data_IF_343813191628
#
_entry.id   IF_343813191628
#
_cell.length_a   1.000
_cell.length_b   1.000
_cell.length_c   1.000
_cell.angle_alpha   90.00
_cell.angle_beta   90.00
_cell.angle_gamma   90.00
#
_symmetry.space_group_name_H-M   'P 1'
#
loop_
_entity.id
_entity.type
_entity.pdbx_description
1 polymer ?
#
# COMPACT_ATOMS: atom_id res chain seq x y z
N UNK A 1 -13.80 5.35 53.84
CA UNK A 1 -12.78 5.96 52.83
C UNK A 1 -11.30 5.65 52.53
N UNK A 2 -10.33 5.33 53.04
CA UNK A 2 -9.63 4.55 52.69
C UNK A 2 -9.05 3.59 51.85
N UNK A 3 -10.01 2.68 51.75
CA UNK A 3 -10.01 1.41 50.22
C UNK A 3 -10.44 2.29 48.77
N UNK A 4 -11.61 3.19 49.19
CA UNK A 4 -12.50 3.89 47.80
C UNK A 4 -10.72 4.66 47.23
N UNK A 5 -10.46 5.47 48.16
CA UNK A 5 -9.28 6.13 47.59
C UNK A 5 -8.00 5.22 47.06
N UNK A 6 -7.92 3.60 47.58
CA UNK A 6 -6.96 3.08 46.68
C UNK A 6 -7.47 2.10 45.95
N UNK A 7 -8.51 2.18 45.41
CA UNK A 7 -9.54 1.70 44.88
C UNK A 7 -9.75 3.16 43.35
N UNK A 8 -9.68 4.31 43.82
CA UNK A 8 -9.60 5.30 42.49
C UNK A 8 -8.45 5.64 41.81
N UNK A 9 -7.13 5.20 42.61
CA UNK A 9 -6.03 5.25 42.23
C UNK A 9 -5.45 3.94 41.34
N UNK A 10 -5.89 3.20 41.49
CA UNK A 10 -5.45 1.95 41.03
C UNK A 10 -6.36 1.95 39.52
N UNK A 11 -7.45 2.70 39.41
CA UNK A 11 -8.26 2.88 38.47
C UNK A 11 -7.78 3.36 37.16
N UNK A 12 -7.09 5.19 37.84
CA UNK A 12 -6.53 5.94 37.42
C UNK A 12 -5.24 5.71 37.02
N UNK A 13 -4.24 4.63 37.56
CA UNK A 13 -3.02 4.14 36.21
C UNK A 13 -3.21 3.15 35.91
N UNK A 14 -4.26 2.37 35.55
CA UNK A 14 -4.67 1.50 34.72
C UNK A 14 -5.10 2.64 33.62
N UNK A 15 -5.86 3.32 33.51
CA UNK A 15 -6.19 4.31 32.60
C UNK A 15 -5.25 4.94 31.73
N UNK A 16 -3.93 5.59 32.84
CA UNK A 16 -2.78 6.39 32.34
C UNK A 16 -2.13 5.46 31.38
N UNK A 17 -1.99 4.06 31.70
CA UNK A 17 -1.33 2.77 30.84
C UNK A 17 -1.88 2.43 29.17
N UNK A 18 -2.98 2.76 29.61
CA UNK A 18 -3.98 2.42 28.02
C UNK A 18 -3.86 3.26 27.08
N UNK A 19 -3.33 5.23 27.58
CA UNK A 19 -3.33 6.36 27.01
C UNK A 19 -2.05 6.43 26.33
N UNK A 20 -0.89 5.46 27.03
CA UNK A 20 0.36 5.83 26.69
C UNK A 20 0.77 4.72 25.72
N UNK A 21 0.35 3.70 25.36
CA UNK A 21 0.44 2.83 24.29
C UNK A 21 0.17 3.18 22.78
N UNK A 22 -1.40 4.06 23.04
CA UNK A 22 -0.94 4.58 21.21
C UNK A 22 -0.21 5.55 21.05
N UNK A 23 -0.08 6.56 22.07
CA UNK A 23 0.47 8.10 21.38
C UNK A 23 2.49 7.79 21.51
N UNK A 24 3.00 6.34 21.32
CA UNK A 24 4.35 6.18 21.48
C UNK A 24 5.06 5.51 20.35
N UNK A 25 4.31 5.17 19.29
CA UNK A 25 5.03 5.16 18.21
C UNK A 25 5.85 6.37 18.04
N UNK A 26 6.90 6.59 18.13
CA UNK A 26 7.77 7.94 17.61
C UNK A 26 7.27 8.28 16.13
N UNK A 27 7.37 9.36 15.87
CA UNK A 27 6.86 9.70 14.61
C UNK A 27 7.94 9.51 13.66
N UNK A 28 7.96 8.53 12.89
CA UNK A 28 9.24 8.06 11.79
C UNK A 28 9.33 9.31 10.88
N UNK A 29 10.32 10.29 11.03
CA UNK A 29 10.96 10.87 9.58
C UNK A 29 10.56 10.82 8.17
N UNK A 30 11.26 9.19 7.82
CA UNK A 30 10.81 8.69 6.81
C UNK A 30 9.90 8.87 6.00
N UNK A 31 8.18 9.12 6.97
CA UNK A 31 7.13 9.39 6.11
C UNK A 31 6.16 10.16 6.56
N UNK A 32 7.09 11.38 7.20
CA UNK A 32 6.19 12.56 7.77
C UNK A 32 5.76 13.58 6.59
N UNK A 33 6.51 13.67 5.66
CA UNK A 33 5.42 13.96 4.42
C UNK A 33 4.62 13.60 3.95
N UNK A 34 4.35 12.49 4.26
CA UNK A 34 2.96 11.47 3.84
C UNK A 34 1.90 11.26 4.74
N UNK A 35 3.08 11.32 6.47
CA UNK A 35 1.60 11.45 7.29
C UNK A 35 0.85 12.90 7.01
N UNK A 36 1.53 13.85 6.73
CA UNK A 36 1.81 15.94 6.71
C UNK A 36 0.27 15.76 5.61
N UNK A 37 0.70 15.20 3.97
CA UNK A 37 -0.15 15.08 3.56
C UNK A 37 -1.53 14.22 3.65
N UNK A 38 -1.75 13.71 4.11
CA UNK A 38 -3.19 12.72 5.00
C UNK A 38 -3.59 11.63 4.03
N UNK A 39 -2.76 11.98 2.88
CA UNK A 39 -2.75 10.68 1.92
C UNK A 39 -1.42 9.50 1.00
N UNK A 40 -1.73 8.43 0.87
CA UNK A 40 -0.57 8.01 -0.01
C UNK A 40 -1.00 8.12 -1.65
N UNK A 41 -0.27 8.45 -2.67
CA UNK A 41 -1.00 8.36 -4.22
C UNK A 41 0.19 7.16 -4.40
N UNK A 42 -0.73 5.86 -4.84
CA UNK A 42 -0.59 4.53 -5.25
C UNK A 42 -0.88 4.78 -6.42
N UNK A 43 0.32 4.30 -7.49
CA UNK A 43 0.32 3.92 -8.72
C UNK A 43 0.14 2.88 -9.62
N UNK A 44 -1.02 2.47 -10.42
CA UNK A 44 -1.24 1.11 -10.93
C UNK A 44 -1.32 1.62 -12.09
N UNK A 45 -0.64 0.69 -13.20
CA UNK A 45 -0.30 0.00 -14.62
C UNK A 45 -2.00 -0.67 -14.89
N UNK A 46 -2.23 -0.63 -16.20
CA UNK A 46 -3.73 -1.25 -16.68
C UNK A 46 -3.79 -2.48 -16.37
N UNK A 47 -2.73 -3.33 -16.43
CA UNK A 47 -3.55 -5.03 -16.04
C UNK A 47 -3.16 -4.87 -14.70
N UNK A 48 -3.29 -3.47 -13.95
CA UNK A 48 -3.27 -4.21 -12.15
C UNK A 48 -4.44 -3.40 -11.90
N UNK A 49 -5.44 -2.99 -12.36
CA UNK A 49 -6.74 -2.34 -12.01
C UNK A 49 -8.35 -2.31 -13.30
N UNK A 50 -8.93 -2.48 -12.69
CA UNK A 50 -9.80 -1.88 -13.33
C UNK A 50 -10.81 -0.60 -13.02
N UNK A 51 -11.84 -0.03 -13.65
CA UNK A 51 -12.32 1.68 -13.82
C UNK A 51 -13.39 0.96 -13.99
N UNK A 52 -14.02 1.84 -13.09
CA UNK A 52 -15.68 1.67 -13.00
C UNK A 52 -16.10 2.29 -13.81
N UNK A 53 -16.85 2.39 -14.85
CA UNK A 53 -17.39 3.34 -15.89
C UNK A 53 -18.40 4.62 -15.42
N UNK A 54 -18.93 4.38 -14.30
CA UNK A 54 -19.60 5.09 -13.88
C UNK A 54 -19.67 6.08 -12.96
N UNK A 55 -18.66 5.84 -12.09
CA UNK A 55 -17.78 6.09 -10.89
C UNK A 55 -16.54 6.82 -10.81
N UNK A 56 -15.85 5.93 -11.84
CA UNK A 56 -14.30 6.36 -12.09
C UNK A 56 -13.58 5.53 -11.14
N UNK A 57 -13.93 5.22 -9.94
CA UNK A 57 -13.08 4.38 -9.19
C UNK A 57 -12.54 3.41 -9.40
N UNK A 58 -11.34 3.27 -9.34
CA UNK A 58 -9.88 2.14 -9.50
C UNK A 58 -10.56 1.00 -8.73
N UNK A 59 -10.16 -0.48 -9.27
CA UNK A 59 -10.70 -1.34 -8.59
C UNK A 59 -9.24 -2.38 -8.84
N UNK A 60 -9.04 -3.20 -7.57
CA UNK A 60 -7.54 -3.60 -8.34
C UNK A 60 -7.90 -5.04 -9.44
N UNK A 61 -7.10 -5.07 -10.07
CA UNK A 61 -7.46 -6.41 -11.35
C UNK A 61 -5.99 -7.31 -11.29
N UNK A 62 -6.41 -9.11 -11.26
CA UNK A 62 -5.36 -9.94 -11.09
C UNK A 62 -4.57 -9.97 -9.51
N UNK A 63 -3.09 -9.75 -10.18
CA UNK A 63 -2.47 -9.49 -8.84
C UNK A 63 -2.51 -8.12 -8.53
N UNK A 64 -3.37 -7.20 -9.23
CA UNK A 64 -3.64 -6.02 -8.84
C UNK A 64 -4.38 -5.54 -7.45
N UNK A 65 -5.40 -6.79 -7.38
CA UNK A 65 -5.93 -7.01 -5.74
C UNK A 65 -5.14 -7.25 -4.62
N UNK A 66 -4.15 -7.84 -4.95
CA UNK A 66 -3.53 -7.54 -3.37
C UNK A 66 -2.53 -6.31 -3.53
N UNK A 67 -1.85 -6.04 -4.38
CA UNK A 67 -1.82 -4.59 -4.46
C UNK A 67 -2.31 -3.52 -3.80
N UNK A 68 -3.19 -3.52 -3.86
CA UNK A 68 -4.32 -2.37 -3.50
C UNK A 68 -4.95 -2.72 -2.06
N UNK A 69 -4.63 -4.05 -1.90
CA UNK A 69 -4.70 -4.74 -0.63
C UNK A 69 -3.64 -3.68 0.52
N UNK A 70 -1.85 -4.39 0.19
CA UNK A 70 -1.20 -3.79 0.77
C UNK A 70 -1.15 -2.50 0.99
N UNK A 71 -1.35 -1.44 -0.55
CA UNK A 71 -2.06 -0.21 -0.26
C UNK A 71 -2.45 0.48 1.33
N UNK A 72 -3.84 0.09 1.49
CA UNK A 72 -4.95 0.28 2.31
C UNK A 72 -3.81 -0.28 3.73
N UNK A 73 -3.64 -1.47 3.53
CA UNK A 73 -2.46 -1.87 4.95
C UNK A 73 -1.24 -1.46 5.32
N UNK A 74 -0.71 -0.62 4.56
CA UNK A 74 0.24 0.43 4.70
C UNK A 74 -0.45 2.07 4.98
N UNK A 75 -1.20 2.44 4.37
CA UNK A 75 -2.29 3.74 4.46
C UNK A 75 -2.36 3.63 6.13
N UNK A 76 -3.44 2.42 6.56
CA UNK A 76 -3.76 2.26 7.99
C UNK A 76 -2.53 2.13 8.60
N UNK A 77 -1.68 1.94 8.19
CA UNK A 77 -0.54 1.84 9.17
C UNK A 77 0.01 3.49 9.46
N UNK A 78 0.04 4.33 8.86
CA UNK A 78 -0.07 5.47 8.83
C UNK A 78 -0.86 6.60 9.22
N UNK A 79 -2.03 6.07 9.05
CA UNK A 79 -3.16 6.91 9.80
C UNK A 79 -3.38 7.57 8.75
N UNK A 80 -3.64 7.12 7.38
CA UNK A 80 -3.54 8.84 5.95
C UNK A 80 -4.49 7.63 5.09
N UNK A 81 -4.61 8.16 3.98
CA UNK A 81 -6.02 7.93 2.75
C UNK A 81 -4.87 6.81 1.98
N UNK A 82 -5.48 6.23 0.79
CA UNK A 82 -5.42 5.88 -0.40
C UNK A 82 -5.89 6.53 -1.15
N UNK A 83 -5.32 7.06 -2.32
CA UNK A 83 -5.42 7.75 -3.24
C UNK A 83 -4.97 6.76 -4.30
N UNK A 84 -5.26 6.09 -5.19
CA UNK A 84 -5.54 4.81 -6.73
C UNK A 84 -5.18 5.98 -7.81
N UNK A 85 -4.21 5.51 -8.27
CA UNK A 85 -3.84 6.63 -9.80
C UNK A 85 -3.38 5.66 -11.10
N UNK A 86 -4.36 5.72 -12.15
CA UNK A 86 -4.05 5.03 -12.95
C UNK A 86 -3.12 4.93 -14.10
N UNK A 87 -2.38 4.50 -14.80
CA UNK A 87 -1.25 5.10 -15.48
C UNK A 87 -1.06 3.59 -16.99
N UNK A 88 -1.25 4.15 -18.17
CA UNK A 88 -1.00 3.30 -19.38
C UNK A 88 -0.35 2.08 -19.30
N UNK A 89 1.00 2.66 -18.29
CA UNK A 89 2.18 1.53 -18.79
C UNK A 89 3.23 1.68 -17.46
N UNK A 90 4.01 0.68 -17.07
CA UNK A 90 4.77 0.63 -16.39
C UNK A 90 5.73 1.49 -16.14
N UNK A 91 6.22 1.83 -17.49
CA UNK A 91 7.13 2.91 -17.40
C UNK A 91 6.47 4.31 -16.82
N UNK A 92 5.27 4.52 -17.30
CA UNK A 92 4.49 5.44 -16.61
C UNK A 92 4.51 5.56 -15.46
N UNK A 93 4.32 4.70 -14.30
CA UNK A 93 4.31 4.40 -13.21
C UNK A 93 5.83 4.82 -12.77
N UNK A 94 6.98 4.57 -13.21
CA UNK A 94 8.50 5.00 -12.55
C UNK A 94 8.37 6.27 -13.17
N UNK A 95 7.83 6.96 -13.83
CA UNK A 95 8.26 8.38 -14.19
C UNK A 95 7.50 9.18 -13.05
N UNK A 96 6.19 8.61 -12.76
CA UNK A 96 5.48 9.11 -11.54
C UNK A 96 5.96 9.20 -10.49
N UNK A 97 6.64 8.19 -9.99
CA UNK A 97 7.37 8.02 -8.42
C UNK A 97 8.58 9.13 -8.37
N UNK A 98 9.63 8.91 -9.47
CA UNK A 98 10.71 9.65 -10.06
C UNK A 98 10.41 11.11 -9.56
N UNK A 99 9.61 11.94 -10.60
CA UNK A 99 8.95 13.09 -10.07
C UNK A 99 8.41 13.35 -8.95
N UNK A 100 8.26 12.19 -7.91
CA UNK A 100 7.01 12.98 -6.97
C UNK A 100 5.67 13.25 -6.86
N UNK A 101 5.21 12.47 -8.12
CA UNK A 101 3.53 12.51 -8.65
C UNK A 101 3.14 11.34 -7.72
N UNK A 102 3.70 10.68 -7.39
CA UNK A 102 3.34 9.38 -6.52
C UNK A 102 4.11 8.70 -5.50
N UNK A 103 3.70 8.37 -4.56
CA UNK A 103 4.59 7.96 -3.67
C UNK A 103 4.81 6.26 -3.64
N UNK A 104 3.98 5.86 -3.98
CA UNK A 104 4.14 3.93 -3.83
C UNK A 104 3.76 3.54 -5.53
N UNK A 105 4.22 2.84 -5.89
CA UNK A 105 4.05 2.01 -6.84
C UNK A 105 4.12 0.66 -6.75
N UNK A 106 3.74 -0.82 -7.73
CA UNK A 106 4.12 -1.92 -7.95
C UNK A 106 4.67 -2.22 -9.17
N UNK A 107 5.84 -3.11 -9.07
CA UNK A 107 6.79 -2.84 -10.05
C UNK A 107 7.86 -3.85 -9.92
N UNK A 108 8.58 -4.90 -10.85
CA UNK A 108 9.14 -5.90 -10.99
C UNK A 108 11.00 -5.11 -10.40
N UNK A 109 11.57 -6.32 -10.15
CA UNK A 109 13.51 -5.66 -9.94
C UNK A 109 14.05 -5.06 -10.32
N UNK A 110 13.87 -5.57 -11.91
CA UNK A 110 14.02 -4.39 -13.30
C UNK A 110 14.41 -3.69 -13.19
N UNK A 111 13.66 -3.09 -11.99
CA UNK A 111 13.80 -1.36 -12.26
C UNK A 111 14.38 -0.68 -10.94
N UNK A 112 15.05 -1.42 -10.21
CA UNK A 112 16.07 -1.10 -9.02
C UNK A 112 16.84 0.07 -9.43
N UNK A 113 16.92 0.41 -10.67
CA UNK A 113 18.15 1.41 -11.02
C UNK A 113 17.36 3.02 -10.76
N UNK A 114 15.94 2.71 -11.21
CA UNK A 114 15.10 4.01 -11.63
C UNK A 114 14.68 4.69 -10.09
N UNK A 115 14.07 3.44 -9.16
CA UNK A 115 13.69 3.71 -7.98
C UNK A 115 14.16 3.17 -7.12
N UNK A 116 13.73 3.54 -5.81
CA UNK A 116 13.79 2.65 -4.37
C UNK A 116 13.10 1.58 -4.13
N UNK A 117 13.69 0.27 -4.32
CA UNK A 117 12.77 -0.78 -4.08
C UNK A 117 12.45 -1.45 -2.50
N UNK A 118 11.43 -1.65 -2.19
CA UNK A 118 11.45 -2.40 -1.00
C UNK A 118 12.20 -3.79 -1.06
N UNK A 119 12.10 -4.68 0.25
CA UNK A 119 12.14 -6.25 -0.10
C UNK A 119 11.28 -6.38 -0.81
N UNK A 120 11.71 -7.80 -1.06
CA UNK A 120 10.38 -7.97 -2.97
C UNK A 120 9.64 -9.05 -1.55
N UNK A 121 8.31 -8.91 -1.66
CA UNK A 121 6.85 -9.96 -1.41
C UNK A 121 6.25 -10.87 -1.76
N UNK A 122 6.45 -10.43 -3.43
CA UNK A 122 5.47 -11.07 -4.37
C UNK A 122 6.13 -11.65 -5.55
N UNK A 123 6.15 -13.20 -5.69
CA UNK A 123 6.37 -13.61 -6.83
C UNK A 123 5.38 -13.80 -8.21
N UNK A 124 5.60 -13.47 -9.38
CA UNK A 124 4.77 -13.63 -10.23
C UNK A 124 5.20 -14.17 -11.69
N UNK A 125 5.07 -15.51 -11.73
CA UNK A 125 5.41 -16.55 -12.74
C UNK A 125 4.49 -16.07 -14.31
N UNK A 126 5.34 -15.55 -15.09
CA UNK A 126 4.37 -15.71 -16.33
C UNK A 126 4.84 -16.66 -17.11
N UNK A 127 3.63 -16.68 -18.08
CA UNK A 127 3.48 -17.86 -18.77
C UNK A 127 2.78 -17.49 -20.07
N UNK A 128 2.28 -18.34 -21.05
CA UNK A 128 1.51 -18.02 -22.22
C UNK A 128 0.18 -18.30 -22.37
N UNK A 129 -1.13 -17.78 -22.20
CA UNK A 129 -2.29 -18.22 -22.67
C UNK A 129 -2.32 -18.37 -24.04
N UNK A 130 -2.61 -19.65 -24.48
CA UNK A 130 -3.21 -19.93 -26.13
C UNK A 130 -4.69 -20.40 -26.02
N UNK A 131 -5.04 -20.33 -27.20
CA UNK A 131 -6.47 -21.46 -27.63
C UNK A 131 -6.69 -22.75 -27.19
N UNK A 132 -7.98 -23.05 -27.26
CA UNK A 132 -8.15 -24.19 -26.79
C UNK A 132 -7.93 -25.18 -28.20
N UNK A 133 -7.35 -26.21 -27.94
CA UNK A 133 -7.09 -26.45 -30.07
C UNK A 133 -5.45 -26.29 -30.38
N UNK A 134 -4.26 -24.98 -29.56
CA UNK A 134 -3.65 -24.79 -30.10
C UNK A 134 -2.43 -25.82 -30.44
N UNK A 135 -1.62 -26.30 -31.02
CA UNK A 135 -0.78 -26.70 -31.14
C UNK A 135 0.80 -26.37 -30.28
N UNK A 136 0.80 -25.55 -29.91
CA UNK A 136 1.62 -24.74 -28.34
C UNK A 136 1.72 -25.87 -27.40
N UNK A 137 2.78 -26.35 -27.22
CA UNK A 137 2.34 -27.50 -26.20
C UNK A 137 3.84 -26.93 -25.13
N UNK A 138 4.15 -26.16 -25.00
CA UNK A 138 5.40 -26.11 -24.10
C UNK A 138 6.41 -24.65 -24.86
N UNK A 139 6.88 -24.23 -23.15
CA UNK A 139 7.88 -22.74 -23.25
C UNK A 139 8.95 -23.68 -23.52
N UNK A 140 9.86 -23.13 -24.17
CA UNK A 140 11.10 -23.33 -24.29
C UNK A 140 11.89 -24.42 -23.18
#
# INVERSE_FOLDING_TARGET
MKKSLRFLLVMVALLATVATADAQRAADPRVADLVRAGRIRVALHLAQYTKDPVTGELRGLGSGTVMVQIAHALAARLGVEVQLVGYPTPPTVVECLRVGACDVGFGGIDRAAEIGLSPPFLQLDYTYLVPAGSSIRRIA
#
